data_IF_211546915163
#
_entry.id   IF_211546915163
#
_cell.length_a   1.000
_cell.length_b   1.000
_cell.length_c   1.000
_cell.angle_alpha   90.00
_cell.angle_beta   90.00
_cell.angle_gamma   90.00
#
_symmetry.space_group_name_H-M   'P 1'
#
loop_
_entity.id
_entity.type
_entity.pdbx_description
1 polymer ?
#
# COMPACT_ATOMS: atom_id res chain seq x y z
N UNK A 1 -14.44 1.54 -15.33
CA UNK A 1 -14.06 -0.29 -16.06
C UNK A 1 -12.85 -0.23 -15.31
N UNK A 2 -12.34 -1.52 -14.63
CA UNK A 2 -11.27 -1.48 -14.13
C UNK A 2 -10.94 -2.94 -14.06
N UNK A 3 -9.60 -3.44 -13.56
CA UNK A 3 -9.22 -5.09 -13.45
C UNK A 3 -8.86 -4.93 -11.70
N UNK A 4 -9.45 -5.74 -11.20
CA UNK A 4 -9.20 -6.43 -9.74
C UNK A 4 -8.34 -7.58 -9.68
N UNK A 5 -7.33 -7.15 -8.93
CA UNK A 5 -6.00 -8.36 -8.78
C UNK A 5 -6.06 -8.71 -7.51
N UNK A 6 -6.01 -9.91 -6.69
CA UNK A 6 -6.25 -10.27 -5.53
C UNK A 6 -4.74 -11.19 -5.44
N UNK A 7 -4.12 -10.52 -4.37
CA UNK A 7 -2.68 -11.31 -4.01
C UNK A 7 -3.56 -12.45 -3.12
N UNK A 8 -2.72 -14.07 -2.98
CA UNK A 8 -2.94 -15.08 -1.52
C UNK A 8 -1.53 -14.95 -1.26
N UNK A 9 -1.07 -14.61 -0.28
CA UNK A 9 0.07 -14.76 0.87
C UNK A 9 0.57 -16.40 1.01
N UNK A 10 -0.34 -16.98 0.86
CA UNK A 10 -0.34 -18.34 1.03
C UNK A 10 0.50 -19.18 0.25
N UNK A 11 -0.08 -18.91 -1.85
CA UNK A 11 0.24 -19.48 -2.74
C UNK A 11 1.41 -18.65 -3.31
N UNK A 12 1.86 -17.07 -3.25
CA UNK A 12 2.26 -16.02 -3.46
C UNK A 12 1.89 -15.91 -5.33
N UNK A 13 0.45 -16.55 -5.42
CA UNK A 13 -0.07 -15.85 -6.58
C UNK A 13 -1.23 -14.61 -6.51
N UNK A 14 -0.89 -14.17 -7.68
CA UNK A 14 -1.82 -13.06 -8.28
C UNK A 14 -3.18 -13.62 -8.65
N UNK A 15 -4.16 -13.10 -8.71
CA UNK A 15 -5.26 -13.40 -9.30
C UNK A 15 -6.05 -12.71 -9.58
N UNK A 16 -6.05 -12.37 -11.20
CA UNK A 16 -6.67 -10.73 -11.91
C UNK A 16 -8.04 -11.51 -12.77
N UNK A 17 -8.84 -10.27 -12.40
CA UNK A 17 -10.37 -10.74 -13.16
C UNK A 17 -10.18 -9.63 -14.02
N UNK A 18 -10.88 -9.72 -15.19
CA UNK A 18 -11.55 -8.12 -15.69
C UNK A 18 -12.95 -8.09 -15.45
N UNK A 19 -13.30 -6.69 -15.53
CA UNK A 19 -14.60 -6.38 -15.14
C UNK A 19 -15.38 -6.49 -16.17
N UNK A 20 -16.34 -7.49 -16.27
CA UNK A 20 -17.75 -7.60 -16.95
C UNK A 20 -17.83 -8.87 -17.30
N UNK A 21 -18.24 -9.18 -18.06
CA UNK A 21 -18.93 -10.57 -19.19
C UNK A 21 -17.85 -11.55 -19.01
N UNK A 22 -16.36 -11.07 -19.43
CA UNK A 22 -15.35 -11.64 -19.34
C UNK A 22 -14.85 -12.22 -17.96
N UNK A 23 -15.44 -11.72 -16.74
CA UNK A 23 -15.29 -12.53 -15.29
C UNK A 23 -14.71 -13.34 -14.70
N UNK A 24 -15.43 -14.44 -15.40
CA UNK A 24 -15.21 -16.13 -15.35
C UNK A 24 -14.12 -16.37 -15.40
N UNK A 25 -13.37 -15.54 -16.27
CA UNK A 25 -11.51 -16.31 -16.72
C UNK A 25 -11.17 -15.79 -15.85
N UNK A 26 -9.89 -16.82 -14.73
CA UNK A 26 -9.30 -16.44 -13.96
C UNK A 26 -7.70 -16.81 -14.50
N UNK A 27 -7.14 -15.47 -14.93
CA UNK A 27 -5.86 -15.85 -14.38
C UNK A 27 -5.05 -15.87 -13.27
N UNK A 28 -4.33 -16.54 -13.47
CA UNK A 28 -3.56 -16.87 -12.09
C UNK A 28 -1.59 -16.38 -13.08
N UNK A 29 -1.18 -15.32 -11.89
CA UNK A 29 -0.27 -14.35 -12.18
C UNK A 29 1.23 -14.95 -11.02
N UNK A 30 2.63 -14.68 -11.39
CA UNK A 30 3.50 -14.26 -10.92
C UNK A 30 3.11 -12.94 -9.83
N UNK A 31 3.18 -12.08 -8.76
CA UNK A 31 3.05 -11.51 -8.42
C UNK A 31 4.14 -9.83 -9.28
N UNK A 32 5.37 -10.43 -9.72
CA UNK A 32 6.52 -9.33 -10.76
C UNK A 32 5.99 -9.87 -12.37
N UNK A 33 5.02 -10.48 -12.43
CA UNK A 33 4.18 -10.65 -13.70
C UNK A 33 4.18 -8.97 -14.79
N UNK A 34 4.10 -8.12 -15.45
CA UNK A 34 4.01 -6.72 -15.80
C UNK A 34 2.64 -6.58 -16.07
N UNK A 35 1.74 -7.66 -16.28
CA UNK A 35 0.51 -7.61 -16.53
C UNK A 35 -0.81 -7.75 -15.29
N UNK A 36 0.12 -7.63 -13.83
CA UNK A 36 -0.52 -7.51 -12.33
C UNK A 36 0.45 -6.39 -12.25
N UNK A 37 1.44 -5.36 -12.48
CA UNK A 37 2.06 -4.37 -12.08
C UNK A 37 1.05 -3.50 -12.44
N UNK A 38 1.55 -2.32 -11.84
CA UNK A 38 0.38 -1.05 -11.78
C UNK A 38 1.39 -0.02 -12.94
N UNK A 39 0.91 1.14 -13.53
CA UNK A 39 1.62 1.63 -14.40
C UNK A 39 2.97 2.22 -14.09
N UNK A 40 3.13 1.94 -13.65
CA UNK A 40 4.33 2.62 -12.47
C UNK A 40 5.08 1.63 -11.97
N UNK A 41 4.73 0.37 -12.50
CA UNK A 41 5.77 -0.96 -12.06
C UNK A 41 5.53 -0.98 -10.14
N UNK A 42 4.43 -0.45 -9.67
CA UNK A 42 3.94 -0.88 -7.99
C UNK A 42 3.65 -2.57 -8.06
N UNK A 43 4.09 -3.38 -7.06
CA UNK A 43 4.04 -4.76 -7.15
C UNK A 43 2.69 -4.53 -6.02
N UNK A 44 1.20 -5.42 -6.17
CA UNK A 44 0.35 -6.06 -5.32
C UNK A 44 0.84 -6.69 -3.90
N UNK A 45 1.98 -7.15 -3.90
CA UNK A 45 2.62 -7.67 -2.62
C UNK A 45 3.33 -6.68 -2.08
N UNK A 46 3.52 -5.57 -2.63
CA UNK A 46 4.62 -4.52 -1.92
C UNK A 46 3.26 -3.16 -1.31
N UNK A 47 1.81 -3.81 -1.28
CA UNK A 47 0.94 -2.58 -0.64
C UNK A 47 0.55 -3.04 1.26
N UNK A 48 1.23 -4.43 1.41
CA UNK A 48 0.88 -4.52 2.97
C UNK A 48 1.60 -3.73 3.65
N UNK A 49 1.31 -3.95 5.06
CA UNK A 49 1.95 -2.57 6.33
C UNK A 49 2.91 -2.87 6.56
N UNK A 50 3.71 -3.99 6.35
CA UNK A 50 5.16 -3.96 6.45
C UNK A 50 5.98 -3.42 5.47
N UNK A 51 5.55 -3.63 4.03
CA UNK A 51 6.31 -2.73 2.80
C UNK A 51 6.07 -1.29 3.25
N UNK A 52 4.93 -1.15 3.49
CA UNK A 52 5.29 0.51 4.05
C UNK A 52 5.56 0.95 4.89
N UNK A 53 5.87 0.07 5.92
CA UNK A 53 6.67 0.42 7.22
C UNK A 53 8.47 0.73 6.83
N UNK A 54 8.45 -0.44 6.37
CA UNK A 54 10.44 -0.77 5.25
C UNK A 54 10.68 0.31 4.43
N UNK A 55 9.50 1.20 3.62
CA UNK A 55 9.71 2.35 2.82
C UNK A 55 9.65 3.63 4.15
N UNK A 56 8.91 3.45 4.35
CA UNK A 56 8.76 4.93 5.44
C UNK A 56 10.56 4.78 6.48
N UNK A 57 10.92 3.48 6.73
CA UNK A 57 12.28 3.76 7.57
C UNK A 57 13.21 4.26 6.85
N UNK A 58 13.59 3.91 5.34
CA UNK A 58 14.51 4.20 3.95
C UNK A 58 13.88 5.76 3.80
N UNK A 59 12.63 6.28 4.12
CA UNK A 59 12.07 7.75 4.10
C UNK A 59 13.17 8.61 5.08
N UNK A 60 12.89 8.08 6.70
CA UNK A 60 13.42 8.60 7.70
C UNK A 60 15.21 8.64 7.94
N UNK A 61 15.86 7.60 7.10
CA UNK A 61 16.89 7.84 7.09
C UNK A 61 17.88 8.40 5.88
N UNK A 62 16.43 9.13 4.35
CA UNK A 62 17.35 9.63 3.31
C UNK A 62 16.47 10.52 2.51
N UNK A 63 14.92 10.37 3.28
CA UNK A 63 13.98 12.00 2.26
C UNK A 63 13.86 13.15 3.42
N UNK A 64 13.01 14.05 2.88
CA UNK A 64 12.90 14.88 3.76
C UNK A 64 11.42 14.42 4.48
N UNK A 65 11.42 14.14 6.05
CA UNK A 65 10.26 13.90 6.39
C UNK A 65 9.73 14.42 7.61
N UNK A 66 8.84 15.14 7.80
CA UNK A 66 8.01 16.11 8.65
C UNK A 66 6.81 15.66 9.07
N UNK A 67 6.56 15.71 10.57
CA UNK A 67 5.21 15.66 11.10
C UNK A 67 4.57 16.79 11.08
N UNK A 68 3.23 16.47 9.80
CA UNK A 68 2.14 17.53 10.04
C UNK A 68 1.37 17.80 11.21
N UNK A 69 1.00 17.14 12.26
CA UNK A 69 0.07 17.02 13.19
C UNK A 69 -1.04 16.15 13.27
N UNK A 70 -2.21 15.65 14.39
CA UNK A 70 -3.10 15.62 14.06
C UNK A 70 -4.19 16.37 12.58
N UNK A 71 -4.45 15.26 11.67
CA UNK A 71 -5.68 15.75 10.69
C UNK A 71 -6.29 14.85 10.33
N UNK A 72 -7.48 15.24 9.09
CA UNK A 72 -7.93 14.55 8.56
C UNK A 72 -7.79 14.19 6.78
N UNK A 73 -7.79 13.09 6.69
CA UNK A 73 -7.40 13.23 4.99
C UNK A 73 -8.35 11.78 4.45
N UNK A 74 -9.40 12.14 3.19
CA UNK A 74 -10.37 10.91 2.92
C UNK A 74 -11.27 10.81 3.90
N UNK A 75 -11.73 11.43 4.83
CA UNK A 75 -12.37 11.35 6.35
C UNK A 75 -11.96 10.00 7.22
N UNK A 76 -10.99 9.84 7.08
CA UNK A 76 -9.72 9.37 8.18
C UNK A 76 -9.31 10.28 9.11
N UNK A 77 -9.57 10.11 10.15
CA UNK A 77 -8.41 11.17 11.44
C UNK A 77 -7.23 10.40 11.66
N UNK A 78 -6.08 11.36 11.80
CA UNK A 78 -4.90 10.63 12.31
C UNK A 78 -3.49 11.63 12.18
N UNK A 79 -2.49 10.60 12.75
CA UNK A 79 -1.51 11.43 13.15
C UNK A 79 -0.91 11.77 11.12
N UNK A 80 -0.75 12.65 11.17
CA UNK A 80 0.03 12.73 9.29
C UNK A 80 1.35 12.93 9.50
N UNK A 81 2.40 12.52 8.86
CA UNK A 81 3.75 12.36 8.48
C UNK A 81 3.56 12.56 6.88
N UNK A 82 4.67 13.65 6.61
CA UNK A 82 4.81 13.70 4.92
C UNK A 82 6.56 13.50 5.03
N UNK A 83 7.00 12.43 3.80
CA UNK A 83 8.11 12.86 3.24
C UNK A 83 8.03 13.10 1.79
N UNK A 84 9.32 14.28 1.62
CA UNK A 84 9.51 15.05 0.24
C UNK A 84 10.62 14.69 -0.21
N UNK A 85 10.92 14.74 -1.65
CA UNK A 85 12.43 14.37 -1.79
C UNK A 85 12.78 13.48 -1.67
N UNK A 86 11.34 12.14 -2.18
CA UNK A 86 12.28 11.07 -2.42
C UNK A 86 12.59 10.04 -3.38
N UNK A 87 13.56 9.16 -3.25
CA UNK A 87 14.24 8.74 -4.87
C UNK A 87 12.85 8.35 -5.34
N UNK A 88 12.90 9.22 -6.73
CA UNK A 88 11.42 8.53 -7.26
C UNK A 88 12.08 7.04 -8.96
N UNK A 89 13.44 7.11 -8.52
CA UNK A 89 13.69 6.21 -9.84
C UNK A 89 13.77 4.86 -8.43
N UNK A 90 13.88 4.72 -7.66
CA UNK A 90 13.51 3.55 -6.41
C UNK A 90 12.33 3.73 -6.24
N UNK A 91 11.08 4.46 -6.13
CA UNK A 91 10.18 4.37 -5.56
C UNK A 91 9.15 5.06 -6.84
N UNK A 92 9.26 4.31 -7.93
CA UNK A 92 7.81 4.56 -8.88
C UNK A 92 7.82 5.50 -9.62
N UNK A 93 8.64 6.63 -9.27
CA UNK A 93 8.08 8.03 -9.80
C UNK A 93 7.81 9.09 -8.29
N UNK A 94 7.47 8.44 -7.05
CA UNK A 94 7.07 9.10 -5.93
C UNK A 94 7.99 10.42 -5.87
N UNK A 95 7.63 11.49 -5.97
CA UNK A 95 8.13 12.67 -5.10
C UNK A 95 8.10 12.86 -3.80
N UNK A 96 7.01 12.75 -3.59
CA UNK A 96 6.23 13.11 -2.13
C UNK A 96 5.26 12.01 -1.30
N UNK A 97 5.33 11.44 -0.77
CA UNK A 97 4.52 10.21 0.27
C UNK A 97 3.69 11.12 1.67
N UNK A 98 2.44 10.69 1.69
CA UNK A 98 1.77 11.10 2.79
C UNK A 98 1.57 9.83 3.63
N UNK A 99 1.80 9.50 5.22
CA UNK A 99 1.66 8.60 5.72
C UNK A 99 0.57 8.55 6.93
N UNK A 100 -0.59 8.57 6.85
CA UNK A 100 -1.67 8.77 7.92
C UNK A 100 -1.55 7.87 8.87
N UNK A 101 -1.46 7.59 10.23
CA UNK A 101 -1.27 6.88 10.98
C UNK A 101 -2.77 6.74 11.92
N UNK A 102 -3.50 5.61 12.29
CA UNK A 102 -4.18 5.71 13.32
C UNK A 102 -3.85 6.42 14.91
N UNK A 103 -4.54 7.26 15.21
CA UNK A 103 -4.14 8.08 16.87
C UNK A 103 -4.32 6.90 17.66
N UNK A 104 -4.96 6.21 17.80
CA UNK A 104 -4.73 5.09 18.62
C UNK A 104 -3.82 3.98 18.82
N UNK A 105 -3.38 3.33 18.19
CA UNK A 105 -2.64 2.24 17.72
C UNK A 105 -1.40 2.68 16.65
N UNK A 106 -1.43 3.71 16.30
CA UNK A 106 -0.39 4.50 15.50
C UNK A 106 0.19 3.61 14.02
N UNK A 107 -0.81 2.61 13.37
CA UNK A 107 -0.48 1.58 12.53
C UNK A 107 -0.88 2.73 11.07
N UNK A 108 -0.24 2.17 10.26
CA UNK A 108 -0.74 3.16 8.65
C UNK A 108 -2.58 2.64 8.49
N UNK A 109 -2.86 3.61 7.93
CA UNK A 109 -4.37 3.92 7.91
C UNK A 109 -4.94 4.17 6.27
N UNK A 110 -3.97 5.11 5.93
CA UNK A 110 -3.57 5.68 4.57
C UNK A 110 -2.11 5.89 4.18
N UNK A 111 -1.91 5.66 2.70
CA UNK A 111 -1.07 6.43 2.27
C UNK A 111 -1.24 7.12 1.28
N UNK A 112 -0.65 8.19 0.54
CA UNK A 112 -0.94 8.66 -0.88
C UNK A 112 0.37 9.03 -1.41
N UNK A 113 0.81 8.22 -2.67
CA UNK A 113 2.41 9.04 -3.82
C UNK A 113 1.90 10.21 -4.60
N UNK A 114 2.47 10.83 -4.52
CA UNK A 114 2.48 12.08 -5.52
C UNK A 114 3.88 12.28 -6.64
N UNK A 115 3.75 12.15 -7.67
CA UNK A 115 5.14 12.51 -8.65
C UNK A 115 5.29 14.38 -8.21
N UNK A 116 6.48 14.56 -9.15
CA UNK A 116 6.67 15.95 -8.60
C UNK A 116 5.82 17.31 -9.57
N UNK A 117 4.62 16.95 -10.22
CA UNK A 117 4.02 17.73 -10.45
C UNK A 117 2.70 18.03 -9.47
N UNK A 118 2.72 16.85 -8.48
CA UNK A 118 1.55 17.19 -7.45
C UNK A 118 0.94 16.21 -7.62
N UNK A 119 0.29 15.29 -8.87
CA UNK A 119 -0.76 14.03 -9.15
C UNK A 119 -0.53 13.13 -7.93
N UNK A 120 -1.71 12.76 -7.70
CA UNK A 120 -1.44 11.67 -6.90
C UNK A 120 -1.44 10.27 -8.08
N UNK A 121 -0.32 9.45 -7.62
CA UNK A 121 -0.30 8.33 -8.41
C UNK A 121 -0.05 6.83 -7.74
N UNK A 122 -0.03 6.74 -6.68
CA UNK A 122 -0.60 5.73 -5.94
C UNK A 122 -1.33 5.99 -4.41
N UNK A 123 -2.16 5.29 -4.48
CA UNK A 123 -2.91 5.16 -2.58
C UNK A 123 -3.47 3.98 -1.77
N UNK A 124 -2.58 3.51 -1.35
CA UNK A 124 -3.27 2.47 -0.23
C UNK A 124 -4.30 2.97 0.97
N UNK A 125 -5.24 2.38 1.01
CA UNK A 125 -6.41 2.61 2.24
C UNK A 125 -6.54 1.20 3.19
N UNK A 126 -6.22 0.96 4.36
CA UNK A 126 -6.22 -0.27 5.07
C UNK A 126 -7.26 0.25 6.19
N UNK A 127 -7.96 -0.71 5.67
CA UNK A 127 -9.61 -0.98 6.23
C UNK A 127 -9.73 -2.27 7.35
N UNK A 128 -10.68 -2.44 8.04
CA UNK A 128 -11.36 -3.20 8.93
C UNK A 128 -10.25 -4.03 9.66
N UNK A 129 -9.11 -3.42 9.71
CA UNK A 129 -7.70 -3.69 10.89
C UNK A 129 -8.61 -4.62 12.22
N UNK A 130 -8.10 -5.87 12.32
CA UNK A 130 -8.24 -6.09 13.72
C UNK A 130 -7.26 -6.42 14.13
N UNK A 131 -7.02 -5.82 15.43
CA UNK A 131 -5.73 -5.63 16.44
C UNK A 131 -6.02 -7.22 17.64
N UNK A 132 -5.00 -7.80 18.00
CA UNK A 132 -5.36 -8.30 19.24
C UNK A 132 -6.70 -9.44 18.93
N UNK A 133 -6.92 -10.17 18.58
CA UNK A 133 -7.79 -11.03 18.17
C UNK A 133 -7.83 -12.10 18.56
N UNK A 134 -6.79 -12.66 19.99
CA UNK A 134 -6.60 -13.59 19.95
C UNK A 134 -5.66 -14.59 19.30
N UNK A 135 -4.51 -15.17 19.67
CA UNK A 135 -4.05 -16.20 18.89
C UNK A 135 -4.79 -18.11 19.18
N UNK A 136 -4.98 -18.40 18.02
CA UNK A 136 -6.20 -19.93 18.35
C UNK A 136 -5.12 -21.01 18.00
N UNK A 137 -5.55 -22.30 18.75
CA UNK A 137 -4.53 -23.35 18.55
C UNK A 137 -4.28 -23.78 17.08
N UNK A 138 -5.28 -23.64 15.79
CA UNK A 138 -4.74 -23.77 14.78
C UNK A 138 -3.72 -22.87 14.00
N UNK A 139 -3.41 -21.23 14.28
CA UNK A 139 -2.80 -20.61 13.92
C UNK A 139 -0.85 -21.03 14.02
N UNK A 140 -0.83 -21.80 15.12
CA UNK A 140 0.23 -22.95 15.03
C UNK A 140 0.53 -23.78 14.22
N UNK A 141 -0.40 -24.33 13.79
CA UNK A 141 -0.60 -25.60 13.38
C UNK A 141 0.61 -24.82 11.55
N UNK A 142 2.21 -25.61 11.56
CA UNK A 142 2.96 -25.73 10.46
C UNK A 142 2.24 -26.17 9.43
#
# INVERSE_FOLDING_TARGET
KGAVVIYNPKTEKVRARKGGILGAIKLTFDPTDKKVLSIRGHRVDESHMGAILNRWLDYLARAKVEYKGETTVDSLKGLLLEATECDTAKYHGTWKEILLLDADNHLPVLIEQFDRSGKLIHRVRIKDLKLNTGLKKEDFKL
#
